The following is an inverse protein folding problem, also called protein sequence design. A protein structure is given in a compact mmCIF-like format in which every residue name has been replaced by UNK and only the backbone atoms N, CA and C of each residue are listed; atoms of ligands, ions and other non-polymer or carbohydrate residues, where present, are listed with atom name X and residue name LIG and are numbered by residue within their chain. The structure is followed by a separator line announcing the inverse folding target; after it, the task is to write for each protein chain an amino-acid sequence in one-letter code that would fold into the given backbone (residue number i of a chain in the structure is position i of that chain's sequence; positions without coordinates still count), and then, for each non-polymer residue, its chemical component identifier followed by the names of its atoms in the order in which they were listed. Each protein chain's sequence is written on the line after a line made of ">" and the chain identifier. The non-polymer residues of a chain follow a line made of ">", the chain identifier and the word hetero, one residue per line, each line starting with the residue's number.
data_IF_988296654749
#
_entry.id   IF_988296654749
#
_cell.length_a   1.000
_cell.length_b   1.000
_cell.length_c   1.000
_cell.angle_alpha   90.00
_cell.angle_beta   90.00
_cell.angle_gamma   90.00
#
_symmetry.space_group_name_H-M   'P 1'
#
loop_
_entity.id
_entity.type
_entity.pdbx_description
1 polymer ?
#
# COMPACT_ATOMS: atom_id res chain seq x y z
N UNK A 1 -23.29 5.87 6.13
CA UNK A 1 -22.01 5.67 5.79
C UNK A 1 -21.36 4.34 5.72
N UNK A 2 -20.87 4.37 4.35
CA UNK A 2 -19.80 2.98 3.51
C UNK A 2 -18.83 3.76 3.07
N UNK A 3 -18.16 4.40 3.89
CA UNK A 3 -16.74 4.84 3.16
C UNK A 3 -15.59 4.32 3.35
N UNK A 4 -15.62 2.99 4.40
CA UNK A 4 -14.17 3.03 4.83
C UNK A 4 -14.17 1.47 3.88
N UNK A 5 -14.45 0.60 3.86
CA UNK A 5 -14.23 0.02 2.52
C UNK A 5 -14.19 -0.01 1.28
N UNK A 6 -14.48 1.08 0.81
CA UNK A 6 -14.20 1.02 -0.90
C UNK A 6 -13.03 1.28 -1.14
N UNK A 7 -11.94 1.83 -0.34
CA UNK A 7 -11.06 2.49 -0.59
C UNK A 7 -9.49 1.10 -0.26
N UNK A 8 -10.30 0.47 0.71
CA UNK A 8 -9.05 -0.52 0.42
C UNK A 8 -9.34 -1.71 -0.69
N UNK A 9 -9.99 -1.44 -0.76
CA UNK A 9 -10.29 -2.52 -2.41
C UNK A 9 -9.61 -2.23 -3.12
N UNK A 10 -8.78 -1.33 -3.59
CA UNK A 10 -7.26 -1.10 -4.09
C UNK A 10 -6.57 -2.53 -3.99
N UNK A 11 -5.89 -2.83 -2.59
CA UNK A 11 -5.36 -4.01 -2.14
C UNK A 11 -5.76 -5.63 -3.05
N UNK A 12 -6.93 -5.64 -3.20
CA UNK A 12 -6.97 -6.85 -4.05
C UNK A 12 -7.45 -6.80 -5.27
N UNK A 13 -6.89 -5.55 -5.90
CA UNK A 13 -6.48 -5.64 -7.02
C UNK A 13 -5.15 -6.62 -7.17
N UNK A 14 -5.44 -7.15 -8.36
CA UNK A 14 -3.73 -7.93 -9.38
C UNK A 14 -2.76 -6.76 -9.99
N UNK A 15 -3.37 -6.19 -10.37
CA UNK A 15 -2.68 -4.55 -10.49
C UNK A 15 -2.26 -3.85 -10.10
N UNK A 16 -2.77 -3.68 -8.64
CA UNK A 16 -2.04 -3.00 -7.35
C UNK A 16 -0.91 -3.77 -7.12
N UNK A 17 -0.53 -5.15 -6.94
CA UNK A 17 0.00 -6.05 -6.70
C UNK A 17 1.42 -5.91 -7.77
N UNK A 18 1.01 -5.95 -8.93
CA UNK A 18 2.30 -5.83 -10.02
C UNK A 18 2.81 -4.66 -10.12
N UNK A 19 1.97 -3.45 -9.66
CA UNK A 19 2.21 -1.83 -9.77
C UNK A 19 3.43 -2.07 -8.44
N UNK A 20 3.27 -2.04 -7.19
CA UNK A 20 4.25 -2.69 -6.02
C UNK A 20 5.31 -3.36 -6.36
N UNK A 21 5.64 -4.53 -7.06
CA UNK A 21 6.47 -5.01 -7.38
C UNK A 21 7.35 -4.43 -8.42
N UNK A 22 7.06 -3.38 -9.45
CA UNK A 22 7.66 -2.77 -9.94
C UNK A 22 8.17 -1.73 -9.89
N UNK A 23 7.67 -1.10 -8.55
CA UNK A 23 8.22 -0.03 -7.79
C UNK A 23 9.38 -0.59 -6.68
N UNK A 24 9.31 -2.12 -6.42
CA UNK A 24 10.16 -2.88 -5.61
C UNK A 24 11.42 -3.08 -6.72
N UNK A 25 11.46 -3.28 -8.03
CA UNK A 25 12.34 -3.86 -9.21
C UNK A 25 12.76 -2.50 -9.33
N UNK A 26 12.14 -1.23 -9.34
CA UNK A 26 12.77 0.24 -9.80
C UNK A 26 13.48 0.78 -8.09
N UNK A 27 13.32 0.32 -7.48
CA UNK A 27 14.28 0.53 -6.14
C UNK A 27 15.63 0.03 -6.14
N UNK A 28 15.02 -1.28 -6.25
CA UNK A 28 16.30 -2.21 -6.84
C UNK A 28 17.57 -1.51 -7.75
N UNK A 29 17.28 -1.25 -8.85
CA UNK A 29 18.12 -0.68 -10.07
C UNK A 29 18.34 0.63 -10.04
N UNK A 30 17.18 1.79 -9.45
CA UNK A 30 17.31 3.32 -9.35
C UNK A 30 18.12 3.61 -8.34
N UNK A 31 19.60 4.73 -8.46
CA UNK A 31 19.72 5.35 -7.33
C UNK A 31 18.93 6.18 -7.02
N UNK A 32 17.95 6.74 -7.26
CA UNK A 32 16.91 7.40 -7.08
C UNK A 32 15.73 6.65 -5.80
N UNK A 33 15.73 6.91 -4.59
CA UNK A 33 14.54 6.40 -4.11
C UNK A 33 13.15 6.47 -4.37
N UNK A 34 12.42 5.72 -4.77
CA UNK A 34 11.00 5.78 -5.41
C UNK A 34 10.35 4.78 -4.37
N UNK A 35 9.25 5.44 -3.63
CA UNK A 35 9.14 4.77 -2.48
C UNK A 35 7.36 4.36 -3.20
N UNK A 36 6.47 3.13 -2.42
CA UNK A 36 5.35 2.87 -2.78
C UNK A 36 4.80 3.69 -1.89
N UNK A 37 5.31 3.95 -0.59
CA UNK A 37 4.59 4.76 0.28
C UNK A 37 4.30 5.90 -0.02
N UNK A 38 5.65 6.44 -0.46
CA UNK A 38 5.38 8.05 -0.53
C UNK A 38 4.28 8.11 -1.82
N UNK A 39 4.43 7.29 -2.49
CA UNK A 39 3.42 7.47 -3.80
C UNK A 39 1.95 7.23 -3.00
N UNK A 40 1.66 6.60 -2.46
CA UNK A 40 0.29 6.04 -1.38
C UNK A 40 -0.52 7.42 -0.48
N UNK A 41 0.70 7.79 0.19
CA UNK A 41 0.51 8.80 1.34
C UNK A 41 0.09 9.94 0.46
N UNK A 42 0.88 10.32 -0.62
CA UNK A 42 0.67 11.76 -1.83
C UNK A 42 -0.84 11.74 -2.41
N UNK A 43 -0.96 10.57 -2.81
CA UNK A 43 -2.76 9.81 -3.29
C UNK A 43 -3.54 10.00 -1.94
N UNK A 44 -3.28 9.20 -1.16
CA UNK A 44 -4.88 9.60 -0.09
C UNK A 44 -4.58 10.10 1.11
N UNK A 45 -3.05 10.26 1.26
CA UNK A 45 -2.66 11.02 3.15
C UNK A 45 -2.51 9.97 3.76
N UNK A 46 -1.41 10.17 4.91
CA UNK A 46 -1.50 9.26 5.80
C UNK A 46 -2.29 8.05 6.59
N UNK A 47 -3.20 9.39 7.09
CA UNK A 47 -4.19 9.27 8.33
C UNK A 47 -5.23 8.03 7.31
N UNK A 48 -5.47 8.35 6.17
CA UNK A 48 -6.28 7.38 5.41
C UNK A 48 -5.61 6.33 4.57
N UNK A 49 -5.04 6.28 3.77
CA UNK A 49 -3.12 5.23 4.05
C UNK A 49 -3.40 4.06 5.00
N UNK A 50 -2.70 4.54 6.09
CA UNK A 50 -3.32 3.66 7.65
C UNK A 50 -4.02 3.20 7.51
N UNK A 51 -5.89 4.12 7.73
CA UNK A 51 -6.96 3.15 7.73
C UNK A 51 -6.92 2.19 6.52
N UNK A 52 -6.39 2.39 5.34
CA UNK A 52 -7.25 1.14 4.15
C UNK A 52 -6.01 0.26 4.50
N UNK A 53 -5.03 0.23 4.95
CA UNK A 53 -3.50 -0.70 5.56
C UNK A 53 -4.50 -1.61 6.63
N UNK A 54 -4.97 -1.07 7.50
CA UNK A 54 -5.47 -1.38 8.48
C UNK A 54 -7.02 -2.57 8.41
N UNK A 55 -7.73 -1.66 7.39
CA UNK A 55 -8.82 -2.57 6.88
C UNK A 55 -8.91 -3.85 5.53
N UNK A 56 -7.25 -3.95 5.26
CA UNK A 56 -7.27 -5.05 4.49
C UNK A 56 -6.19 -5.59 4.97
N UNK A 57 -6.06 -5.53 6.48
CA UNK A 57 -5.12 -6.95 7.15
C UNK A 57 -6.40 -7.75 7.57
N UNK A 58 -7.74 -7.17 7.73
CA UNK A 58 -9.15 -8.10 8.12
C UNK A 58 -8.80 -9.58 6.89
N UNK A 59 -8.43 -9.40 6.19
CA UNK A 59 -8.88 -10.16 4.69
C UNK A 59 -7.75 -11.10 4.62
N UNK A 60 -7.98 -12.41 4.99
CA UNK A 60 -7.09 -12.96 4.48
C UNK A 60 -5.57 -13.12 3.28
N UNK A 61 -6.17 -12.77 2.21
CA UNK A 61 -5.95 -12.74 1.03
C UNK A 61 -4.53 -11.67 1.11
N UNK A 62 -5.19 -10.49 1.63
CA UNK A 62 -4.55 -9.07 1.49
C UNK A 62 -3.55 -9.15 2.86
N UNK A 63 -3.48 -9.60 3.69
CA UNK A 63 -3.49 -9.53 4.94
C UNK A 63 -1.98 -9.54 5.18
N UNK A 64 -1.24 -10.27 4.27
CA UNK A 64 0.29 -10.39 3.95
C UNK A 64 1.06 -8.97 3.34
N UNK A 65 -0.01 -8.48 2.55
CA UNK A 65 0.29 -7.20 1.50
C UNK A 65 0.08 -5.92 2.45
N UNK A 66 -0.80 -6.12 3.40
CA UNK A 66 -0.96 -4.99 4.17
C UNK A 66 -0.02 -4.81 5.71
N UNK A 67 0.05 -6.43 6.28
CA UNK A 67 1.60 -6.05 7.04
C UNK A 67 2.91 -5.65 6.56
N UNK A 68 2.80 -5.81 5.24
CA UNK A 68 4.09 -5.15 4.80
C UNK A 68 4.05 -3.60 4.39
N UNK A 69 2.87 -3.29 3.66
CA UNK A 69 2.65 -1.95 3.84
C UNK A 69 2.57 -0.92 5.32
N UNK A 70 2.26 -1.72 6.00
CA UNK A 70 2.60 -1.29 7.37
C UNK A 70 4.10 -1.08 7.96
N UNK A 71 4.70 -1.68 7.72
CA UNK A 71 5.89 -1.62 8.32
C UNK A 71 6.61 -1.06 7.39
N UNK A 72 6.44 -0.76 6.19
CA UNK A 72 6.93 -0.20 5.05
C UNK A 72 6.48 1.63 5.30
N UNK A 73 5.67 1.65 5.95
CA UNK A 73 5.12 3.03 6.27
C UNK A 73 5.71 3.90 7.52
N UNK A 74 5.57 2.64 8.28
CA UNK A 74 6.38 3.33 9.60
C UNK A 74 7.90 3.36 9.83
N UNK A 75 8.37 3.16 8.66
CA UNK A 75 9.63 3.16 8.44
C UNK A 75 10.13 4.49 7.47
N UNK A 76 9.13 4.78 6.73
CA UNK A 76 8.92 6.50 5.75
C UNK A 76 9.46 7.38 6.59
#
# INVERSE_FOLDING_TARGET
>A
MHLKYDQSRVFFNPEFSHWLQYVDDLAKFSKKEVSAIQTLTAKYGDEILYKMIEDAKVFPDTMNLAKRLQADQMQY
#
